data_IF_430920186476
#
_entry.id   IF_430920186476
#
_cell.length_a   1.000
_cell.length_b   1.000
_cell.length_c   1.000
_cell.angle_alpha   90.00
_cell.angle_beta   90.00
_cell.angle_gamma   90.00
#
_symmetry.space_group_name_H-M   'P 1'
#
loop_
_entity.id
_entity.type
_entity.pdbx_description
1 polymer ?
#
# COMPACT_ATOMS: atom_id res chain seq x y z
N UNK A 1 22.26 34.41 -56.61
CA UNK A 1 23.51 34.10 -57.37
C UNK A 1 24.12 32.81 -56.49
N UNK A 2 25.05 32.26 -56.80
CA UNK A 2 25.05 30.84 -55.38
C UNK A 2 23.78 30.09 -54.93
N UNK A 3 23.67 29.22 -54.98
CA UNK A 3 24.61 27.79 -55.11
C UNK A 3 23.71 26.24 -55.74
N UNK A 4 24.52 25.53 -55.92
CA UNK A 4 24.45 24.31 -56.10
C UNK A 4 23.80 23.20 -55.22
N UNK A 5 22.62 21.65 -55.15
CA UNK A 5 23.19 20.64 -55.34
C UNK A 5 21.84 19.95 -56.12
N UNK A 6 22.24 18.31 -56.34
CA UNK A 6 22.14 17.61 -57.13
C UNK A 6 21.30 16.34 -56.44
N UNK A 7 20.57 15.25 -57.65
CA UNK A 7 19.92 13.95 -57.19
C UNK A 7 20.48 13.02 -56.29
N UNK A 8 19.73 12.51 -55.60
CA UNK A 8 19.93 10.99 -55.24
C UNK A 8 20.67 9.91 -55.88
N UNK A 9 20.76 8.94 -55.66
CA UNK A 9 20.71 7.57 -54.80
C UNK A 9 21.25 6.67 -53.54
N UNK A 10 20.29 6.01 -53.03
CA UNK A 10 20.61 5.22 -51.41
C UNK A 10 20.83 3.74 -51.77
N UNK A 11 22.06 3.63 -51.52
CA UNK A 11 22.46 2.10 -51.69
C UNK A 11 23.75 1.57 -50.72
N UNK A 12 24.56 2.41 -49.53
CA UNK A 12 25.64 2.48 -49.43
C UNK A 12 25.78 2.40 -47.59
N UNK A 13 24.58 2.02 -46.90
CA UNK A 13 24.62 1.96 -45.14
C UNK A 13 23.78 0.57 -44.52
N UNK A 14 24.47 -0.61 -45.24
CA UNK A 14 23.92 -1.51 -44.38
C UNK A 14 25.18 -2.45 -44.24
N UNK A 15 26.29 -2.43 -44.27
CA UNK A 15 27.49 -3.81 -44.21
C UNK A 15 28.42 -3.12 -42.94
N UNK A 16 27.86 -2.19 -41.71
CA UNK A 16 29.37 -2.19 -40.93
C UNK A 16 28.79 -2.22 -40.11
N UNK A 17 27.62 -2.96 -39.49
CA UNK A 17 27.09 -3.90 -37.83
C UNK A 17 27.01 -4.88 -37.71
N UNK A 18 27.79 -5.75 -38.76
CA UNK A 18 28.04 -7.26 -38.39
C UNK A 18 29.59 -7.78 -38.47
N UNK A 19 30.07 -8.55 -37.93
CA UNK A 19 31.21 -9.05 -37.23
C UNK A 19 31.97 -8.47 -36.01
N UNK A 20 31.21 -8.35 -34.80
CA UNK A 20 31.87 -8.64 -33.67
C UNK A 20 31.61 -9.49 -33.08
N UNK A 21 32.18 -11.22 -33.10
CA UNK A 21 32.78 -11.80 -31.74
C UNK A 21 31.35 -12.19 -31.60
N UNK A 22 31.83 -13.78 -31.38
CA UNK A 22 31.16 -14.57 -30.80
C UNK A 22 32.05 -15.07 -29.39
N UNK A 23 31.29 -15.09 -28.22
CA UNK A 23 32.41 -15.72 -27.03
C UNK A 23 30.92 -16.26 -25.97
N UNK A 24 31.35 -17.46 -25.06
CA UNK A 24 30.02 -18.45 -24.74
C UNK A 24 29.35 -17.32 -23.47
N UNK A 25 28.28 -17.48 -22.95
CA UNK A 25 27.79 -17.21 -21.80
C UNK A 25 26.75 -18.53 -21.23
N UNK A 26 28.12 -19.37 -20.77
CA UNK A 26 27.56 -20.88 -20.54
C UNK A 26 26.76 -20.70 -19.14
N UNK A 27 24.93 -21.06 -19.01
CA UNK A 27 24.19 -21.47 -17.47
C UNK A 27 25.15 -22.36 -17.00
N UNK A 28 25.49 -22.03 -16.14
CA UNK A 28 26.17 -23.37 -14.82
C UNK A 28 24.99 -23.61 -14.10
N UNK A 29 24.49 -24.87 -14.11
CA UNK A 29 22.70 -25.01 -13.19
C UNK A 29 23.57 -26.41 -12.23
N UNK A 30 23.68 -26.07 -10.93
CA UNK A 30 23.46 -26.92 -9.95
C UNK A 30 21.76 -26.82 -9.62
N UNK A 31 21.31 -28.73 -9.39
CA UNK A 31 20.04 -28.73 -8.88
C UNK A 31 20.44 -29.34 -7.51
N UNK A 32 20.16 -28.78 -6.34
CA UNK A 32 19.72 -29.58 -5.26
C UNK A 32 18.18 -29.34 -4.73
N UNK A 33 17.91 -30.40 -5.30
CA UNK A 33 16.15 -30.85 -4.76
C UNK A 33 16.01 -30.88 -3.24
N UNK A 34 15.44 -30.14 -2.63
CA UNK A 34 15.18 -29.87 -1.64
C UNK A 34 13.97 -31.28 -0.80
N UNK A 35 14.42 -32.35 -0.50
CA UNK A 35 13.40 -33.34 -0.51
C UNK A 35 12.24 -33.01 0.48
N UNK A 36 10.95 -32.77 0.51
CA UNK A 36 9.93 -32.17 1.37
C UNK A 36 9.15 -33.14 2.41
N UNK A 37 10.00 -33.65 2.97
CA UNK A 37 9.48 -34.71 4.43
C UNK A 37 7.96 -34.32 4.69
N UNK A 38 7.18 -35.02 4.63
CA UNK A 38 5.69 -35.31 5.27
C UNK A 38 6.02 -34.88 6.79
N UNK A 39 6.03 -33.98 7.46
CA UNK A 39 5.60 -33.95 8.81
C UNK A 39 4.12 -34.29 9.42
N UNK A 40 3.93 -35.25 9.96
CA UNK A 40 2.46 -35.32 10.84
C UNK A 40 2.41 -34.54 11.86
N UNK A 41 0.85 -34.01 11.21
CA UNK A 41 0.26 -33.18 12.44
C UNK A 41 -0.12 -33.86 13.64
N UNK A 42 0.44 -33.55 14.66
CA UNK A 42 0.10 -33.95 16.17
C UNK A 42 -0.54 -32.89 16.76
N UNK A 43 -1.25 -33.11 17.98
CA UNK A 43 -2.16 -31.96 18.75
C UNK A 43 -2.14 -30.87 19.05
N UNK A 44 -3.36 -30.40 18.88
CA UNK A 44 -3.12 -28.74 19.70
C UNK A 44 -3.05 -29.10 21.20
N UNK A 45 -2.46 -28.22 22.20
CA UNK A 45 -2.92 -28.47 23.25
C UNK A 45 -3.22 -27.10 23.73
N UNK A 46 -4.08 -26.34 25.36
CA UNK A 46 -4.86 -25.70 25.36
C UNK A 46 -3.59 -24.11 25.52
N UNK A 47 -4.29 -23.42 24.95
CA UNK A 47 -3.66 -21.62 25.07
C UNK A 47 -4.40 -21.23 27.03
N UNK A 48 -3.29 -20.99 27.31
CA UNK A 48 -3.29 -20.30 28.78
C UNK A 48 -3.58 -19.01 28.53
N UNK A 49 -5.01 -18.46 29.46
CA UNK A 49 -5.66 -17.50 29.11
C UNK A 49 -4.42 -16.33 29.72
N UNK A 50 -4.09 -15.70 29.23
CA UNK A 50 -3.29 -14.27 29.28
C UNK A 50 -4.52 -13.71 30.10
N UNK A 51 -4.35 -12.81 31.41
CA UNK A 51 -4.59 -11.89 31.87
C UNK A 51 -4.28 -10.97 32.32
N UNK A 52 -4.56 -9.41 31.74
CA UNK A 52 -3.75 -8.21 32.38
C UNK A 52 -3.40 -8.32 33.57
N UNK A 53 -2.60 -7.82 34.58
CA UNK A 53 -2.70 -7.48 35.62
C UNK A 53 -2.26 -5.60 35.96
N UNK A 54 -3.22 -6.02 36.94
CA UNK A 54 -3.83 -4.07 36.93
C UNK A 54 -2.71 -3.37 37.25
N UNK A 55 -2.30 -2.11 36.49
CA UNK A 55 -1.68 -1.46 36.66
C UNK A 55 -0.91 -0.74 38.55
N UNK A 56 -0.21 -0.56 38.67
CA UNK A 56 0.62 -0.49 40.04
C UNK A 56 0.77 1.00 39.61
N UNK A 57 0.65 1.79 41.02
CA UNK A 57 1.31 3.04 41.33
C UNK A 57 2.41 2.62 42.37
N UNK A 58 3.26 2.96 42.20
CA UNK A 58 4.45 3.51 43.14
C UNK A 58 4.70 4.92 43.32
N UNK A 59 5.14 5.59 44.26
CA UNK A 59 5.64 6.57 44.53
C UNK A 59 4.83 8.01 43.25
N UNK A 60 3.51 7.96 43.33
CA UNK A 60 3.17 8.87 42.38
C UNK A 60 3.10 8.19 40.58
N UNK A 61 3.89 7.54 40.57
CA UNK A 61 4.35 6.93 38.80
C UNK A 61 2.94 5.67 38.95
N UNK A 62 2.45 6.13 37.71
CA UNK A 62 1.79 4.51 37.52
C UNK A 62 2.40 3.94 36.37
N UNK A 63 2.91 2.40 36.89
CA UNK A 63 4.31 1.31 35.98
C UNK A 63 3.04 0.50 35.21
N UNK A 64 3.44 0.85 34.01
CA UNK A 64 2.71 -0.12 32.97
C UNK A 64 3.98 -0.98 32.74
N UNK A 65 3.14 -2.55 32.79
CA UNK A 65 4.58 -3.54 32.85
C UNK A 65 4.27 -3.82 31.05
N UNK A 66 4.86 -3.34 30.53
CA UNK A 66 5.16 -4.10 28.75
C UNK A 66 5.48 -5.53 28.79
N UNK A 67 4.78 -6.20 28.07
CA UNK A 67 5.48 -7.69 27.76
C UNK A 67 5.40 -7.54 26.10
N UNK A 68 6.24 -8.37 25.86
CA UNK A 68 6.25 -8.81 24.07
C UNK A 68 5.21 -9.59 23.82
N UNK A 69 5.16 -9.51 22.91
CA UNK A 69 3.88 -10.15 21.74
C UNK A 69 3.70 -11.91 22.19
N UNK A 70 4.71 -12.32 22.00
CA UNK A 70 5.10 -13.79 22.48
C UNK A 70 5.23 -14.29 23.16
N UNK A 71 5.01 -14.08 24.46
CA UNK A 71 4.56 -14.03 25.90
C UNK A 71 3.43 -15.20 25.90
N UNK A 72 2.50 -14.39 25.15
CA UNK A 72 1.07 -15.02 25.41
C UNK A 72 0.10 -15.73 23.80
N UNK A 73 1.57 -15.43 22.69
CA UNK A 73 1.24 -16.65 21.82
C UNK A 73 2.18 -17.77 21.46
N UNK A 74 3.69 -17.44 21.70
CA UNK A 74 4.47 -18.88 21.75
C UNK A 74 4.58 -18.39 20.59
N UNK A 75 6.42 -19.23 20.37
CA UNK A 75 6.92 -19.15 18.79
C UNK A 75 6.43 -20.09 17.95
N UNK A 76 5.86 -18.87 17.15
CA UNK A 76 5.53 -19.11 15.28
C UNK A 76 6.82 -19.65 14.76
N UNK A 77 7.29 -20.21 14.17
CA UNK A 77 8.38 -20.52 13.64
C UNK A 77 9.10 -19.87 12.52
N UNK A 78 7.85 -19.51 11.46
CA UNK A 78 8.30 -18.61 10.45
C UNK A 78 7.97 -17.07 10.69
N UNK A 79 7.32 -16.37 11.77
CA UNK A 79 6.95 -15.58 11.83
C UNK A 79 8.25 -14.23 11.31
N UNK A 80 9.59 -14.64 11.65
CA UNK A 80 10.58 -13.42 11.94
C UNK A 80 10.93 -13.37 10.39
N UNK A 81 11.23 -14.83 9.45
CA UNK A 81 10.98 -14.61 7.98
C UNK A 81 10.36 -13.84 7.18
N UNK A 82 8.73 -14.46 7.71
CA UNK A 82 7.81 -13.38 7.06
C UNK A 82 7.38 -12.10 7.01
N UNK A 83 8.34 -11.50 8.46
CA UNK A 83 8.33 -10.04 9.02
C UNK A 83 9.20 -9.54 7.93
N UNK A 84 10.58 -10.23 8.28
CA UNK A 84 11.66 -9.37 7.38
C UNK A 84 11.68 -9.36 6.08
N UNK A 85 10.99 -10.44 5.08
CA UNK A 85 10.63 -9.64 4.20
C UNK A 85 9.41 -8.62 3.71
N UNK A 86 8.34 -8.75 4.88
CA UNK A 86 7.79 -7.96 4.62
C UNK A 86 8.39 -6.29 4.45
N UNK A 87 9.19 -6.33 5.86
CA UNK A 87 9.92 -5.19 5.80
C UNK A 87 10.80 -4.58 4.91
N UNK A 88 11.50 -5.84 3.97
CA UNK A 88 12.56 -5.49 2.78
C UNK A 88 11.43 -4.82 1.99
N UNK A 89 10.47 -5.32 1.43
CA UNK A 89 9.49 -5.10 0.36
C UNK A 89 8.48 -3.81 0.86
N UNK A 90 8.09 -3.26 2.15
CA UNK A 90 7.78 -1.71 2.35
C UNK A 90 8.75 -1.07 2.03
N UNK A 91 9.75 -1.03 2.37
CA UNK A 91 11.19 -0.60 1.90
C UNK A 91 11.59 0.26 0.97
N UNK A 92 11.37 -1.30 -0.57
CA UNK A 92 10.79 -0.77 -1.83
C UNK A 92 9.64 -0.26 -2.27
N UNK A 93 8.39 -0.38 -1.47
CA UNK A 93 7.06 0.35 -1.62
C UNK A 93 7.93 2.07 -1.65
N UNK A 94 8.05 2.28 -0.16
CA UNK A 94 8.71 3.29 0.49
C UNK A 94 9.66 4.00 -0.82
N UNK A 95 10.50 3.57 -1.40
CA UNK A 95 11.85 3.98 -2.90
C UNK A 95 11.20 4.59 -3.83
N UNK A 96 9.71 3.07 -4.28
CA UNK A 96 9.46 3.63 -5.84
C UNK A 96 8.21 5.03 -5.20
N UNK A 97 8.07 4.97 -4.46
CA UNK A 97 7.07 6.08 -4.11
C UNK A 97 7.81 7.43 -4.13
N UNK A 98 9.30 7.35 -3.56
CA UNK A 98 10.02 8.58 -3.54
C UNK A 98 10.12 8.73 -5.07
N UNK A 99 10.46 8.21 -6.13
CA UNK A 99 10.68 8.00 -7.16
C UNK A 99 9.48 8.12 -8.23
N UNK A 100 8.55 8.14 -7.90
CA UNK A 100 7.47 8.47 -8.43
C UNK A 100 6.64 9.66 -8.22
N UNK A 101 7.32 10.72 -7.12
CA UNK A 101 7.08 11.83 -6.33
C UNK A 101 8.32 12.82 -7.09
N UNK A 102 9.07 12.95 -7.92
CA UNK A 102 10.02 13.25 -8.75
C UNK A 102 9.65 13.87 -9.61
N UNK A 103 8.51 13.89 -10.32
CA UNK A 103 8.38 14.01 -11.41
C UNK A 103 7.52 15.15 -11.97
N UNK A 104 6.94 16.00 -10.83
CA UNK A 104 5.54 15.72 -10.90
C UNK A 104 4.62 16.55 -9.96
N UNK A 105 4.25 18.16 -11.40
CA UNK A 105 3.67 19.28 -11.03
C UNK A 105 2.75 20.12 -11.96
N UNK A 106 1.13 19.98 -11.46
CA UNK A 106 0.10 21.02 -11.79
C UNK A 106 -1.41 21.06 -11.61
N UNK A 107 -1.67 21.66 -11.01
CA UNK A 107 -3.53 22.30 -10.24
C UNK A 107 -4.56 21.84 -11.01
N UNK A 108 -6.00 21.56 -10.18
CA UNK A 108 -6.17 22.14 -8.70
C UNK A 108 -8.12 21.23 -8.52
N UNK A 109 -8.50 22.08 -8.05
CA UNK A 109 -10.08 21.21 -7.29
C UNK A 109 -11.02 21.89 -6.73
N UNK A 110 -12.50 21.42 -6.61
CA UNK A 110 -13.93 21.92 -5.83
C UNK A 110 -14.37 21.05 -5.29
N UNK A 111 -15.48 21.44 -4.36
CA UNK A 111 -15.97 20.20 -3.45
C UNK A 111 -17.69 19.98 -3.61
N UNK A 112 -18.46 19.16 -3.25
CA UNK A 112 -19.23 18.72 -2.05
C UNK A 112 -20.33 17.77 -2.31
N UNK A 113 -21.07 16.96 -1.74
CA UNK A 113 -20.93 16.78 -0.14
C UNK A 113 -22.16 15.83 0.37
N UNK A 114 -22.06 13.92 0.86
CA UNK A 114 -22.81 13.34 1.24
C UNK A 114 -21.74 12.29 2.52
N UNK A 115 -22.85 11.58 2.98
CA UNK A 115 -21.77 10.49 4.20
C UNK A 115 -22.43 8.87 4.36
N UNK A 116 -21.19 7.70 4.51
CA UNK A 116 -21.61 6.36 4.57
C UNK A 116 -20.06 5.79 5.32
N UNK A 117 -20.48 5.19 6.64
CA UNK A 117 -19.74 4.29 7.32
C UNK A 117 -19.63 2.88 6.94
N UNK A 118 -17.68 2.57 7.19
CA UNK A 118 -17.44 0.78 6.66
C UNK A 118 -16.51 0.30 7.78
N UNK A 119 -17.05 -0.76 8.11
CA UNK A 119 -16.07 -1.53 9.15
C UNK A 119 -14.59 -1.48 8.29
N UNK A 120 -13.45 -1.28 9.45
CA UNK A 120 -12.34 -1.62 8.64
C UNK A 120 -11.37 -2.58 9.76
N UNK A 121 -10.39 -3.50 9.39
CA UNK A 121 -9.47 -4.44 10.64
C UNK A 121 -8.31 -4.65 10.20
N UNK A 122 -7.65 -5.35 10.85
CA UNK A 122 -6.12 -5.86 10.67
C UNK A 122 -6.11 -6.66 10.03
N UNK A 123 -5.43 -6.80 8.19
CA UNK A 123 -5.43 -7.78 7.82
C UNK A 123 -4.28 -9.03 8.19
N UNK A 124 -3.84 -8.99 9.37
CA UNK A 124 -3.28 -10.31 9.90
C UNK A 124 -3.86 -11.79 9.59
N UNK A 125 -4.94 -11.67 9.58
CA UNK A 125 -5.77 -13.07 9.42
C UNK A 125 -6.10 -13.57 8.18
N UNK A 126 -5.35 -12.92 6.91
CA UNK A 126 -5.15 -12.71 5.26
C UNK A 126 -3.77 -12.78 5.27
N UNK A 127 -3.30 -12.71 6.40
CA UNK A 127 -1.60 -12.73 6.09
C UNK A 127 -0.88 -11.57 5.19
N UNK A 128 -1.72 -10.35 5.41
CA UNK A 128 -0.88 -9.09 4.75
C UNK A 128 -0.64 -8.22 6.40
N UNK A 129 -0.05 -7.49 6.27
CA UNK A 129 -0.29 -6.36 7.65
C UNK A 129 -0.84 -4.80 6.90
N UNK A 130 -1.27 -5.07 6.40
CA UNK A 130 -2.55 -3.76 5.87
C UNK A 130 -3.71 -3.74 6.39
N UNK A 131 -4.61 -2.47 6.55
CA UNK A 131 -5.91 -2.67 6.91
C UNK A 131 -6.26 -3.15 5.65
N UNK A 132 -7.82 -3.71 6.26
CA UNK A 132 -8.41 -4.53 4.99
C UNK A 132 -10.04 -3.88 5.74
N UNK A 133 -10.95 -3.74 4.35
CA UNK A 133 -12.49 -3.65 4.49
C UNK A 133 -12.85 -4.58 3.63
N UNK A 134 -14.11 -5.22 3.47
CA UNK A 134 -15.09 -5.95 2.98
C UNK A 134 -16.15 -5.03 2.09
N UNK A 135 -16.28 -4.58 1.43
CA UNK A 135 -17.13 -3.94 -0.26
C UNK A 135 -17.87 -5.41 -0.89
N UNK A 136 -18.80 -5.15 -1.34
CA UNK A 136 -19.68 -5.85 -2.17
C UNK A 136 -19.47 -5.56 -3.71
N UNK A 137 -18.95 -6.09 -4.66
CA UNK A 137 -18.94 -5.72 -6.16
C UNK A 137 -19.57 -6.54 -7.17
N UNK A 138 -20.36 -6.05 -7.61
CA UNK A 138 -21.43 -7.17 -8.71
C UNK A 138 -22.06 -7.87 -8.19
N UNK A 139 -22.23 -7.51 -6.79
CA UNK A 139 -22.73 -8.32 -6.11
C UNK A 139 -22.41 -9.51 -4.92
N UNK A 140 -21.06 -9.63 -5.51
CA UNK A 140 -20.39 -10.64 -4.37
C UNK A 140 -19.14 -9.53 -3.44
N UNK A 141 -19.23 -10.46 -2.07
CA UNK A 141 -18.06 -9.81 -1.46
C UNK A 141 -16.82 -9.97 -1.64
N UNK A 142 -16.18 -8.48 -1.54
CA UNK A 142 -14.86 -8.50 -1.82
C UNK A 142 -13.88 -8.34 -0.59
N UNK A 143 -12.85 -8.52 0.15
CA UNK A 143 -12.43 -8.30 1.18
C UNK A 143 -10.78 -7.33 0.37
N UNK A 144 -10.36 -6.38 0.65
CA UNK A 144 -9.74 -5.57 -0.06
C UNK A 144 -8.68 -4.76 0.51
N UNK A 145 -7.47 -4.90 0.56
CA UNK A 145 -6.48 -3.77 1.44
C UNK A 145 -6.61 -2.28 0.84
N UNK A 146 -6.90 -1.25 1.69
CA UNK A 146 -7.13 0.22 1.54
C UNK A 146 -5.94 0.76 1.75
N UNK A 147 -5.78 1.42 0.59
CA UNK A 147 -4.65 1.81 0.11
C UNK A 147 -4.62 3.84 -0.63
N UNK A 148 -3.99 4.54 0.54
CA UNK A 148 -3.95 6.03 -0.14
C UNK A 148 -3.01 6.58 -0.92
N UNK A 149 -1.69 5.61 -0.72
CA UNK A 149 -0.76 5.53 -1.96
C UNK A 149 -1.26 4.96 -3.16
N UNK A 150 -2.01 4.31 -3.31
CA UNK A 150 -2.93 4.22 -5.03
C UNK A 150 -3.46 4.47 -5.57
N UNK A 151 -3.74 4.96 -6.84
CA UNK A 151 -4.98 5.22 -7.43
C UNK A 151 -6.73 3.98 -7.25
N UNK A 152 -6.08 3.17 -8.58
CA UNK A 152 -7.26 2.29 -9.25
C UNK A 152 -7.10 1.36 -8.20
N UNK A 153 -8.58 1.19 -7.55
CA UNK A 153 -8.84 0.12 -6.85
C UNK A 153 -9.36 -1.18 -8.06
N UNK A 154 -9.15 -2.06 -7.43
CA UNK A 154 -8.95 -3.49 -8.51
C UNK A 154 -9.41 -4.69 -7.23
N UNK A 155 -9.79 -5.76 -8.18
CA UNK A 155 -9.61 -6.94 -7.41
C UNK A 155 -9.26 -8.31 -8.29
N UNK A 156 -8.93 -9.56 -7.75
CA UNK A 156 -8.80 -10.56 -8.93
C UNK A 156 -9.59 -11.52 -9.31
N UNK A 157 -9.80 -11.54 -10.92
CA UNK A 157 -11.01 -12.17 -11.67
C UNK A 157 -10.95 -13.74 -12.12
N UNK A 158 -11.94 -14.17 -12.38
CA UNK A 158 -12.01 -15.52 -13.48
C UNK A 158 -12.05 -15.19 -15.03
N UNK A 159 -11.61 -15.66 -15.59
CA UNK A 159 -10.38 -16.75 -15.57
C UNK A 159 -9.12 -15.20 -15.13
N UNK A 160 -8.47 -16.52 -13.98
CA UNK A 160 -7.01 -16.05 -14.26
C UNK A 160 -6.42 -16.37 -14.59
N UNK A 161 -4.92 -15.97 -15.50
CA UNK A 161 -3.73 -16.48 -15.90
C UNK A 161 -2.67 -16.65 -15.03
N UNK A 162 -2.72 -15.82 -13.60
CA UNK A 162 -1.35 -16.12 -12.59
C UNK A 162 -1.81 -15.60 -11.96
N UNK A 163 -2.51 -16.02 -10.28
CA UNK A 163 -2.69 -15.47 -9.32
C UNK A 163 -1.90 -15.67 -8.03
N UNK A 164 -2.04 -15.18 -7.27
CA UNK A 164 -2.16 -15.83 -5.86
C UNK A 164 -3.51 -16.21 -5.25
N UNK A 165 -3.00 -16.96 -4.16
CA UNK A 165 -4.18 -17.57 -3.86
C UNK A 165 -5.25 -16.40 -2.36
N UNK A 166 -6.23 -15.94 -2.44
CA UNK A 166 -7.28 -15.23 -1.90
C UNK A 166 -8.36 -16.27 -1.34
N UNK A 167 -9.27 -15.21 0.27
CA UNK A 167 -9.67 -16.25 1.15
C UNK A 167 -10.94 -15.93 0.01
N UNK A 168 -11.30 -15.30 -0.24
CA UNK A 168 -12.96 -14.59 -1.24
C UNK A 168 -12.83 -15.46 -2.36
N UNK A 169 -13.56 -15.82 -2.76
CA UNK A 169 -13.89 -16.49 -3.77
C UNK A 169 -13.72 -15.25 -5.17
N UNK A 170 -13.03 -15.73 -6.43
CA UNK A 170 -11.96 -14.88 -7.47
C UNK A 170 -13.72 -14.30 -8.10
N UNK A 171 -13.47 -13.14 -8.64
CA UNK A 171 -14.57 -11.99 -9.05
C UNK A 171 -15.29 -12.68 -10.39
N UNK A 172 -15.97 -13.43 -10.88
CA UNK A 172 -16.73 -13.93 -12.16
C UNK A 172 -17.70 -12.91 -12.59
N UNK A 173 -16.78 -11.63 -13.57
CA UNK A 173 -17.82 -11.08 -14.60
C UNK A 173 -18.72 -11.59 -15.50
N UNK A 174 -18.92 -12.91 -15.42
CA UNK A 174 -20.33 -13.90 -16.40
C UNK A 174 -21.16 -13.90 -15.47
N UNK A 175 -21.05 -13.90 -13.95
CA UNK A 175 -22.25 -14.26 -12.78
C UNK A 175 -22.18 -12.44 -12.92
N UNK A 176 -21.97 -11.57 -12.87
CA UNK A 176 -22.30 -9.93 -12.55
C UNK A 176 -23.50 -9.64 -14.25
N UNK A 177 -25.08 -8.68 -13.64
CA UNK A 177 -25.40 -8.41 -14.98
C UNK A 177 -25.11 -7.23 -15.47
N UNK A 178 -24.50 -6.41 -14.62
CA UNK A 178 -23.56 -4.81 -14.77
C UNK A 178 -22.59 -4.94 -15.05
N UNK A 179 -21.99 -5.39 -15.00
CA UNK A 179 -19.87 -5.70 -15.72
C UNK A 179 -20.34 -5.31 -17.42
N UNK A 180 -19.40 -4.51 -17.22
CA UNK A 180 -19.12 -4.23 -18.53
C UNK A 180 -17.58 -3.58 -18.96
N UNK A 181 -16.62 -4.20 -19.68
CA UNK A 181 -15.45 -3.74 -20.21
C UNK A 181 -15.67 -2.12 -20.62
N UNK A 182 -14.32 -1.71 -19.80
CA UNK A 182 -14.20 -0.17 -20.46
C UNK A 182 -13.48 -0.42 -21.74
N UNK A 183 -14.10 0.48 -23.08
CA UNK A 183 -13.65 0.33 -23.79
C UNK A 183 -12.42 1.29 -24.31
N UNK A 184 -11.57 0.88 -25.47
CA UNK A 184 -9.92 1.40 -25.34
C UNK A 184 -9.96 2.80 -25.93
N UNK A 185 -11.18 3.48 -26.46
CA UNK A 185 -11.18 4.80 -27.13
C UNK A 185 -11.72 5.68 -26.27
N UNK A 186 -11.76 5.01 -24.56
CA UNK A 186 -12.50 6.30 -24.36
C UNK A 186 -11.51 6.88 -23.17
N UNK A 187 -11.74 7.88 -22.64
CA UNK A 187 -11.42 8.59 -21.74
C UNK A 187 -11.00 8.30 -20.49
N UNK A 188 -11.73 7.16 -19.95
CA UNK A 188 -11.50 6.63 -18.90
C UNK A 188 -10.43 5.25 -19.17
N UNK A 189 -9.86 5.49 -20.58
CA UNK A 189 -8.83 4.31 -20.66
C UNK A 189 -7.78 4.83 -20.81
N UNK A 190 -7.90 6.20 -21.28
CA UNK A 190 -6.57 7.25 -21.20
C UNK A 190 -6.18 7.58 -20.37
N UNK A 191 -7.14 8.05 -18.88
CA UNK A 191 -6.68 8.22 -17.53
C UNK A 191 -6.01 7.19 -16.91
N UNK A 192 -5.38 5.87 -17.48
CA UNK A 192 -4.72 5.40 -16.48
C UNK A 192 -3.14 5.52 -16.81
N UNK A 193 -2.99 6.84 -17.52
CA UNK A 193 -1.60 6.91 -17.80
C UNK A 193 -1.24 7.89 -16.21
N UNK A 194 -2.31 8.30 -15.56
CA UNK A 194 -2.36 9.50 -14.85
C UNK A 194 -2.46 8.40 -13.41
N UNK A 195 -2.97 7.63 -13.34
CA UNK A 195 -3.36 6.59 -11.98
C UNK A 195 -2.49 5.63 -12.08
N UNK A 196 -1.63 4.72 -12.88
CA UNK A 196 -1.18 3.82 -12.79
C UNK A 196 0.44 3.98 -12.97
N UNK A 197 1.35 5.24 -14.02
CA UNK A 197 1.98 5.46 -14.27
C UNK A 197 2.10 4.88 -16.09
N UNK A 198 1.05 4.29 -16.13
CA UNK A 198 0.85 3.61 -17.54
C UNK A 198 -0.30 3.47 -18.62
N UNK A 199 0.13 4.23 -19.89
CA UNK A 199 -1.10 3.97 -20.77
C UNK A 199 -1.85 2.75 -20.86
N UNK A 200 -3.28 2.52 -20.76
CA UNK A 200 -4.15 1.28 -21.03
C UNK A 200 -3.31 1.19 -22.60
N UNK A 201 -3.39 -0.29 -22.33
CA UNK A 201 -2.99 -1.36 -23.34
C UNK A 201 -3.90 -1.96 -24.35
N UNK A 202 -4.11 -1.53 -25.01
CA UNK A 202 -4.93 -2.32 -26.48
C UNK A 202 -4.47 -3.02 -27.43
N UNK A 203 -5.43 -4.30 -27.93
CA UNK A 203 -5.21 -5.18 -28.81
C UNK A 203 -6.23 -4.68 -29.93
N UNK A 204 -5.54 -4.89 -31.33
CA UNK A 204 -6.55 -4.13 -32.71
C UNK A 204 -7.54 -5.56 -32.54
N UNK A 205 -7.55 -6.22 -31.86
CA UNK A 205 -8.56 -7.48 -31.62
C UNK A 205 -9.48 -7.81 -30.81
N UNK A 206 -9.04 -6.81 -29.69
CA UNK A 206 -9.85 -6.69 -28.10
C UNK A 206 -10.00 -5.17 -28.30
N UNK A 207 -11.25 -4.89 -28.18
CA UNK A 207 -12.00 -3.23 -27.75
C UNK A 207 -11.86 -3.35 -26.56
N UNK A 208 -11.51 -3.95 -25.61
CA UNK A 208 -11.71 -3.34 -23.90
C UNK A 208 -9.74 -3.10 -23.86
N UNK A 209 -9.75 -2.04 -23.10
CA UNK A 209 -9.10 -1.38 -22.55
C UNK A 209 -8.19 -2.27 -21.16
N UNK A 210 -7.01 -2.53 -21.39
CA UNK A 210 -6.31 -3.37 -20.56
C UNK A 210 -5.03 -2.27 -19.53
N UNK A 211 -5.55 -2.73 -18.24
CA UNK A 211 -4.33 -1.79 -17.18
C UNK A 211 -3.29 -2.37 -16.82
N UNK A 212 -2.45 -1.83 -16.61
CA UNK A 212 -1.07 -2.62 -15.39
C UNK A 212 -0.95 -1.29 -14.61
N UNK A 213 -0.44 -1.84 -13.02
CA UNK A 213 0.10 -1.32 -11.69
C UNK A 213 1.03 -2.28 -11.57
N UNK A 214 2.32 -1.26 -11.53
CA UNK A 214 3.43 -2.03 -10.84
C UNK A 214 3.47 -1.59 -9.35
N UNK A 215 3.88 -1.82 -8.44
CA UNK A 215 3.75 -1.52 -6.55
C UNK A 215 5.38 -1.60 -7.03
N UNK A 216 6.12 -0.35 -5.97
CA UNK A 216 7.09 -0.33 -5.31
C UNK A 216 7.86 -1.65 -4.72
N UNK A 217 7.17 -2.40 -4.13
CA UNK A 217 7.64 -3.09 -3.31
C UNK A 217 8.14 -4.50 -4.54
N UNK A 218 7.58 -4.40 -6.06
CA UNK A 218 7.57 -5.64 -6.76
C UNK A 218 6.13 -6.09 -7.13
N UNK A 219 5.24 -6.09 -6.19
CA UNK A 219 4.06 -6.52 -6.38
C UNK A 219 3.15 -5.52 -8.03
N UNK A 220 2.69 -6.84 -8.40
CA UNK A 220 1.98 -6.13 -9.68
C UNK A 220 0.33 -6.52 -10.15
N UNK A 221 -0.38 -5.79 -10.37
CA UNK A 221 -1.52 -6.43 -10.88
C UNK A 221 -1.63 -6.14 -12.34
N UNK A 222 -2.54 -7.18 -13.76
CA UNK A 222 -2.39 -6.82 -14.91
C UNK A 222 -3.98 -7.13 -15.22
N UNK A 223 -4.71 -6.78 -16.41
CA UNK A 223 -6.30 -7.12 -16.04
C UNK A 223 -6.66 -5.83 -17.12
N UNK A 224 -7.65 -6.54 -17.32
CA UNK A 224 -8.91 -5.56 -17.87
C UNK A 224 -9.79 -4.55 -17.13
N UNK A 225 -9.54 -3.29 -17.75
CA UNK A 225 -10.45 -1.80 -16.98
C UNK A 225 -11.91 -1.86 -17.40
N UNK A 226 -12.87 -2.36 -16.30
CA UNK A 226 -14.24 -2.26 -16.38
C UNK A 226 -15.03 -1.53 -15.62
N UNK A 227 -16.38 -1.89 -15.19
CA UNK A 227 -17.20 -1.47 -14.59
C UNK A 227 -18.20 -2.12 -14.57
N UNK A 228 -18.76 -1.95 -12.76
CA UNK A 228 -19.66 -2.58 -12.38
C UNK A 228 -20.39 -1.52 -10.98
N UNK A 229 -21.79 -2.41 -10.58
CA UNK A 229 -22.17 -1.87 -9.11
C UNK A 229 -20.95 -2.14 -8.56
N UNK A 230 -20.72 -0.95 -7.31
CA UNK A 230 -20.14 -1.19 -6.34
C UNK A 230 -21.57 -0.70 -5.01
N UNK A 231 -21.87 -1.70 -4.27
CA UNK A 231 -22.54 -1.43 -2.62
C UNK A 231 -21.28 -1.12 -1.76
N UNK A 232 -21.05 -0.29 -0.96
CA UNK A 232 -20.76 0.19 0.33
C UNK A 232 -21.67 0.30 1.29
N UNK A 233 -21.62 -0.18 2.41
CA UNK A 233 -22.39 -0.34 3.01
C UNK A 233 -23.76 -0.10 3.12
N UNK A 234 -24.04 0.62 2.92
CA UNK A 234 -26.13 1.28 2.89
C UNK A 234 -25.79 1.61 0.85
N UNK A 235 -24.62 2.30 0.27
CA UNK A 235 -24.67 2.97 -0.89
C UNK A 235 -24.42 2.52 -1.81
N UNK A 236 -25.26 2.22 -2.81
CA UNK A 236 -25.13 1.62 -3.87
C UNK A 236 -24.23 2.84 -5.39
N UNK A 237 -23.52 2.67 -5.54
CA UNK A 237 -22.56 3.28 -7.14
C UNK A 237 -22.80 1.99 -8.49
N UNK A 238 -23.26 2.57 -9.44
CA UNK A 238 -23.60 2.32 -10.48
C UNK A 238 -22.27 2.55 -11.29
N UNK A 239 -21.76 1.51 -12.07
CA UNK A 239 -20.85 1.59 -13.14
C UNK A 239 -20.00 2.53 -12.74
N UNK A 240 -19.62 1.81 -11.15
CA UNK A 240 -18.01 2.28 -10.48
C UNK A 240 -16.66 1.18 -11.26
N UNK A 241 -15.50 2.33 -11.69
CA UNK A 241 -14.78 1.34 -12.57
C UNK A 241 -13.73 0.70 -11.84
N UNK A 242 -13.39 -0.24 -12.27
CA UNK A 242 -12.13 -0.78 -11.54
C UNK A 242 -11.32 -1.72 -12.09
N UNK A 243 -9.76 -2.05 -11.77
CA UNK A 243 -9.22 -3.16 -12.50
C UNK A 243 -9.85 -4.72 -12.07
N UNK A 244 -9.82 -5.23 -13.34
CA UNK A 244 -10.58 -6.47 -13.11
C UNK A 244 -9.11 -7.43 -13.50
N UNK A 245 -8.32 -7.66 -12.38
CA UNK A 245 -7.33 -8.58 -12.22
C UNK A 245 -6.96 -9.57 -12.54
N UNK A 246 -6.16 -10.08 -14.20
CA UNK A 246 -6.14 -11.60 -14.85
C UNK A 246 -4.38 -12.19 -14.06
N UNK A 247 -3.25 -11.11 -13.81
CA UNK A 247 -1.93 -11.48 -13.65
C UNK A 247 -1.61 -10.90 -12.54
N UNK A 248 -1.83 -11.30 -11.47
CA UNK A 248 -1.23 -10.39 -10.01
C UNK A 248 -0.37 -11.17 -9.18
N UNK A 249 0.68 -11.19 -8.88
CA UNK A 249 1.57 -11.46 -7.67
C UNK A 249 2.24 -10.02 -6.73
N UNK A 250 2.29 -10.74 -5.58
CA UNK A 250 3.02 -9.90 -4.65
C UNK A 250 2.50 -10.02 -3.23
N UNK A 251 2.49 -8.95 -2.26
CA UNK A 251 2.16 -8.88 -0.83
C UNK A 251 0.69 -8.69 -0.61
N UNK A 252 -0.70 -8.90 -1.61
CA UNK A 252 -1.34 -8.91 -1.21
C UNK A 252 -2.50 -9.93 0.19
N UNK A 253 -1.42 -11.11 0.08
CA UNK A 253 -1.80 -12.32 1.07
C UNK A 253 -2.97 -12.88 0.96
N UNK A 254 -4.08 -12.94 1.54
CA UNK A 254 -5.28 -14.05 1.30
C UNK A 254 -6.57 -12.87 0.52
N UNK A 255 -6.05 -11.29 0.38
CA UNK A 255 -7.25 -9.90 -0.10
C UNK A 255 -7.37 -10.22 -1.29
N UNK A 256 -8.43 -10.00 -1.82
CA UNK A 256 -9.21 -9.83 -3.08
C UNK A 256 -8.43 -9.06 -3.90
N UNK A 257 -7.24 -7.99 -3.72
CA UNK A 257 -6.97 -6.85 -4.25
C UNK A 257 -6.69 -5.59 -3.33
N UNK A 258 -7.17 -4.51 -4.05
CA UNK A 258 -6.54 -3.18 -3.50
C UNK A 258 -7.45 -1.91 -3.05
N UNK A 259 -8.56 -1.05 -2.49
CA UNK A 259 -9.14 -0.21 -2.68
C UNK A 259 -8.47 0.96 -2.52
N UNK A 260 -8.12 1.35 -3.86
CA UNK A 260 -7.32 3.35 -4.18
C UNK A 260 -7.88 3.82 -3.59
N UNK A 261 -7.77 4.82 -2.75
CA UNK A 261 -8.13 5.80 -1.78
C UNK A 261 -7.45 7.01 -2.26
N UNK A 262 -6.10 6.95 -3.57
CA UNK A 262 -5.69 7.95 -3.96
C UNK A 262 -6.60 9.51 -4.43
N UNK A 263 -6.22 10.57 -5.32
CA UNK A 263 -6.76 11.55 -5.55
C UNK A 263 -6.77 11.24 -7.30
N UNK A 264 -6.62 10.63 -7.80
CA UNK A 264 -6.59 10.38 -9.29
C UNK A 264 -8.36 10.25 -9.51
N UNK A 265 -9.00 10.47 -10.87
CA UNK A 265 -10.53 10.32 -11.52
C UNK A 265 -10.47 8.54 -11.00
N UNK A 266 -9.45 7.92 -11.20
CA UNK A 266 -9.62 6.57 -11.32
C UNK A 266 -9.78 5.69 -9.81
N UNK A 267 -9.53 7.03 -8.81
CA UNK A 267 -9.82 6.08 -7.34
C UNK A 267 -11.14 6.22 -6.64
N UNK A 268 -11.24 5.40 -5.76
CA UNK A 268 -13.08 5.21 -4.97
C UNK A 268 -13.12 6.68 -4.38
N UNK A 269 -12.39 7.49 -3.74
CA UNK A 269 -12.06 9.24 -3.28
C UNK A 269 -12.93 9.93 -4.07
N UNK A 270 -12.46 9.58 -5.69
CA UNK A 270 -12.76 10.60 -7.10
C UNK A 270 -13.91 10.28 -7.87
N UNK A 271 -14.35 8.70 -7.78
CA UNK A 271 -15.28 8.56 -8.57
C UNK A 271 -16.84 8.75 -7.76
N UNK A 272 -16.24 8.59 -6.53
CA UNK A 272 -17.53 8.77 -5.44
C UNK A 272 -17.81 9.92 -4.74
N UNK A 273 -16.78 11.17 -5.30
CA UNK A 273 -16.42 12.50 -4.97
C UNK A 273 -17.93 13.06 -4.96
N UNK A 274 -18.82 12.93 -5.84
CA UNK A 274 -20.37 13.36 -6.17
C UNK A 274 -21.37 13.22 -4.86
N UNK A 275 -20.77 11.86 -4.61
CA UNK A 275 -21.82 10.82 -3.53
C UNK A 275 -20.94 11.24 -2.04
N UNK A 276 -20.14 11.46 -2.13
CA UNK A 276 -19.10 11.60 -0.64
C UNK A 276 -18.46 12.95 -0.59
N UNK A 277 -18.33 14.03 -1.23
CA UNK A 277 -17.41 15.18 -1.31
C UNK A 277 -16.14 15.07 -1.53
N UNK A 278 -15.48 13.58 -1.76
CA UNK A 278 -14.28 13.79 -1.85
C UNK A 278 -13.81 13.92 -0.90
N UNK A 279 -14.34 13.20 0.05
CA UNK A 279 -13.82 13.28 1.36
C UNK A 279 -13.89 12.08 2.37
N UNK A 280 -12.70 11.36 3.21
CA UNK A 280 -12.66 10.72 4.05
C UNK A 280 -11.92 10.29 4.80
N UNK A 281 -12.44 9.72 6.09
CA UNK A 281 -11.65 9.60 7.38
C UNK A 281 -11.51 7.91 7.73
N UNK A 282 -10.74 7.44 8.55
CA UNK A 282 -10.20 6.21 9.07
C UNK A 282 -10.32 6.63 10.49
N UNK A 283 -10.25 5.51 11.39
CA UNK A 283 -9.60 4.97 12.90
C UNK A 283 -9.15 3.86 12.38
N UNK A 284 -7.60 3.37 13.08
CA UNK A 284 -6.76 2.48 12.18
C UNK A 284 -6.64 1.61 13.80
N UNK A 285 -7.21 0.10 13.52
CA UNK A 285 -7.50 -0.71 14.98
C UNK A 285 -5.99 -0.89 15.19
N UNK A 286 -5.43 -1.47 16.44
CA UNK A 286 -4.51 -2.42 16.71
C UNK A 286 -4.23 -3.34 15.52
N UNK A 287 -2.80 -3.46 15.39
CA UNK A 287 -2.72 -4.99 14.70
C UNK A 287 -2.84 -6.18 14.68
N UNK A 288 -3.39 -6.28 15.88
CA UNK A 288 -4.15 -7.47 16.48
C UNK A 288 -5.51 -7.57 16.02
N UNK A 289 -5.24 -9.31 15.57
CA UNK A 289 -6.24 -9.89 15.20
C UNK A 289 -7.95 -9.53 15.16
N UNK A 290 -8.33 -8.81 16.38
CA UNK A 290 -9.91 -8.89 16.38
C UNK A 290 -10.03 -7.13 17.33
N UNK A 291 -8.93 -5.84 16.42
CA UNK A 291 -9.07 -4.83 16.65
C UNK A 291 -10.24 -4.59 15.64
N UNK A 292 -11.12 -3.69 15.89
CA UNK A 292 -12.18 -3.21 15.41
C UNK A 292 -11.59 -1.54 15.05
N UNK A 293 -11.89 -1.19 13.50
CA UNK A 293 -11.44 0.56 13.22
C UNK A 293 -12.62 0.70 12.32
N UNK A 294 -12.47 2.02 11.63
CA UNK A 294 -13.57 2.20 10.70
C UNK A 294 -12.80 3.01 9.19
N UNK A 295 -13.34 3.01 8.41
CA UNK A 295 -13.21 3.95 7.24
C UNK A 295 -15.14 4.57 6.87
N UNK A 296 -14.45 6.13 7.02
CA UNK A 296 -15.92 6.68 6.26
C UNK A 296 -15.72 7.57 5.65
N UNK A 297 -16.63 7.86 4.57
CA UNK A 297 -16.55 8.52 3.46
C UNK A 297 -17.52 9.49 3.42
N UNK A 298 -17.57 10.71 3.56
CA UNK A 298 -18.08 11.86 4.04
C UNK A 298 -17.08 12.86 4.67
N UNK A 299 -17.92 14.06 5.13
CA UNK A 299 -17.72 15.30 5.59
C UNK A 299 -17.92 14.53 7.10
N UNK A 300 -19.20 14.16 7.70
CA UNK A 300 -19.83 13.87 8.82
C UNK A 300 -18.91 14.09 9.62
N UNK A 301 -18.78 14.99 10.75
CA UNK A 301 -17.90 15.02 11.69
C UNK A 301 -18.66 14.34 13.13
N UNK A 302 -19.96 14.13 12.96
CA UNK A 302 -20.88 13.57 14.19
C UNK A 302 -20.04 12.92 15.04
N UNK A 303 -19.93 11.82 14.40
CA UNK A 303 -18.61 10.91 15.37
C UNK A 303 -17.84 10.92 16.11
N UNK A 304 -16.97 12.40 15.83
CA UNK A 304 -15.58 13.07 16.37
C UNK A 304 -15.74 14.10 17.18
N UNK A 305 -16.99 14.80 17.39
CA UNK A 305 -17.91 16.31 17.70
C UNK A 305 -17.67 16.17 19.59
N UNK A 306 -17.53 14.65 19.87
CA UNK A 306 -16.90 14.41 21.43
C UNK A 306 -15.82 14.15 22.00
N UNK A 307 -14.58 14.11 20.50
CA UNK A 307 -13.53 13.72 20.84
C UNK A 307 -12.29 15.09 20.92
N UNK A 308 -11.22 15.05 21.01
CA UNK A 308 -9.96 15.98 20.73
C UNK A 308 -10.38 16.22 19.89
N UNK A 309 -10.29 18.08 19.41
CA UNK A 309 -10.16 18.67 18.31
C UNK A 309 -9.28 18.40 17.70
N UNK A 310 -10.04 18.62 15.97
CA UNK A 310 -9.45 17.86 15.22
C UNK A 310 -8.30 18.57 14.82
N UNK A 311 -6.79 18.62 14.74
CA UNK A 311 -5.99 18.95 14.01
C UNK A 311 -5.76 19.45 12.50
N UNK A 312 -6.15 20.58 11.99
CA UNK A 312 -5.67 20.43 10.36
C UNK A 312 -4.54 21.20 10.03
N UNK A 313 -3.77 20.64 8.73
CA UNK A 313 -2.89 21.03 8.08
C UNK A 313 -3.26 21.04 6.91
N UNK A 314 -2.87 21.81 5.79
CA UNK A 314 -2.67 21.72 4.70
C UNK A 314 -2.22 20.61 4.17
N UNK A 315 -2.65 19.97 2.99
CA UNK A 315 -2.24 19.26 1.71
C UNK A 315 -0.97 20.28 1.25
N UNK A 316 -0.04 19.74 0.80
CA UNK A 316 1.01 20.36 -0.39
C UNK A 316 0.05 20.03 -1.63
N UNK A 317 -0.06 21.68 -2.15
CA UNK A 317 -0.37 21.50 -3.02
C UNK A 317 0.94 21.54 -4.73
N UNK A 318 1.77 20.01 -3.91
CA UNK A 318 2.00 19.88 -5.60
C UNK A 318 1.76 18.90 -7.02
N UNK A 319 1.43 19.38 -7.89
CA UNK A 319 0.12 19.04 -8.02
C UNK A 319 0.27 17.70 -9.44
N UNK A 320 1.52 17.49 -9.45
CA UNK A 320 1.37 15.63 -10.00
C UNK A 320 1.28 14.67 -9.01
N UNK A 321 2.09 15.61 -7.78
CA UNK A 321 1.52 14.80 -6.44
C UNK A 321 0.06 14.80 -6.21
N UNK A 322 -0.81 15.14 -6.84
CA UNK A 322 -2.08 15.37 -6.94
C UNK A 322 -2.43 14.45 -6.92
N UNK A 323 -2.40 13.44 -7.16
CA UNK A 323 -2.71 11.87 -6.85
C UNK A 323 -2.64 11.40 -5.24
N UNK A 324 -1.60 12.51 -4.75
CA UNK A 324 -1.02 11.86 -3.13
C UNK A 324 -1.44 12.48 -2.11
N UNK A 325 -1.51 11.88 -1.09
CA UNK A 325 -1.89 12.86 0.53
C UNK A 325 -0.04 13.54 1.04
N UNK A 326 0.29 14.36 0.47
CA UNK A 326 1.44 14.80 0.69
C UNK A 326 1.28 16.14 1.88
N UNK A 327 2.33 15.82 2.99
CA UNK A 327 2.18 17.18 3.86
C UNK A 327 3.17 17.76 4.04
N UNK A 328 3.43 18.78 4.75
CA UNK A 328 4.90 19.48 5.47
C UNK A 328 4.97 19.30 6.30
N UNK A 329 6.20 18.44 6.92
CA UNK A 329 6.64 18.47 8.21
C UNK A 329 7.57 19.44 8.30
N UNK A 330 6.88 20.26 9.74
CA UNK A 330 8.25 21.58 10.06
C UNK A 330 9.11 21.20 11.30
N UNK A 331 8.93 19.85 11.35
CA UNK A 331 10.06 19.16 12.64
C UNK A 331 9.30 18.11 13.07
N UNK A 332 10.55 17.19 13.76
CA UNK A 332 10.03 16.37 14.83
C UNK A 332 10.66 16.60 16.28
N UNK A 333 9.94 15.99 17.24
CA UNK A 333 10.81 15.98 18.76
C UNK A 333 10.77 14.52 19.53
N UNK A 334 11.22 14.46 20.22
CA UNK A 334 11.49 13.17 20.84
C UNK A 334 11.62 13.65 22.38
N UNK A 335 10.36 13.48 23.28
CA UNK A 335 10.28 13.38 24.88
C UNK A 335 10.22 15.63 25.04
N UNK A 336 9.96 16.14 24.16
CA UNK A 336 10.01 17.62 24.10
C UNK A 336 11.31 18.27 23.41
N UNK A 337 12.69 17.12 23.37
CA UNK A 337 13.55 17.20 22.58
C UNK A 337 13.71 17.65 21.11
N UNK A 338 13.44 18.90 20.56
CA UNK A 338 13.49 19.18 19.11
C UNK A 338 15.02 18.41 18.19
N UNK A 339 14.64 17.57 17.30
CA UNK A 339 15.86 17.00 16.36
C UNK A 339 16.74 18.08 15.53
N UNK A 340 17.79 18.41 15.70
CA UNK A 340 18.75 19.44 14.99
C UNK A 340 18.50 19.05 13.54
N UNK A 341 18.47 19.61 12.52
CA UNK A 341 18.24 19.83 11.01
C UNK A 341 17.02 19.60 10.02
N UNK A 342 16.26 21.16 10.28
CA UNK A 342 15.17 21.54 9.93
C UNK A 342 15.59 21.91 9.05
N UNK A 343 16.05 21.89 7.84
CA UNK A 343 17.01 21.88 6.70
C UNK A 343 16.42 20.59 5.91
N UNK A 344 16.25 19.82 6.47
CA UNK A 344 15.66 17.75 5.91
C UNK A 344 14.40 18.05 5.96
N UNK A 345 14.03 18.24 7.08
CA UNK A 345 12.38 17.89 7.28
C UNK A 345 11.46 19.02 5.57
N UNK A 346 10.11 18.04 5.63
CA UNK A 346 9.19 18.76 4.99
C UNK A 346 10.34 18.94 3.51
N UNK A 347 11.21 19.10 2.78
CA UNK A 347 11.60 19.65 1.51
C UNK A 347 11.28 18.99 0.14
N UNK A 348 10.81 17.42 0.91
CA UNK A 348 10.18 17.46 -0.68
C UNK A 348 8.70 16.79 -0.24
N UNK A 349 7.80 17.45 1.43
CA UNK A 349 6.84 17.11 1.65
C UNK A 349 7.15 15.56 2.73
N UNK A 350 5.97 14.65 3.09
CA UNK A 350 6.06 13.76 3.28
C UNK A 350 4.37 13.11 3.04
N UNK A 351 4.49 12.13 2.78
CA UNK A 351 3.01 11.25 1.89
C UNK A 351 2.67 10.72 3.27
N UNK A 352 1.18 10.31 2.98
CA UNK A 352 0.13 9.69 4.07
C UNK A 352 -0.69 8.50 3.01
N UNK A 353 0.40 7.50 3.32
CA UNK A 353 0.41 6.21 2.87
C UNK A 353 0.00 5.05 3.88
N UNK A 354 -1.24 4.47 3.86
CA UNK A 354 -2.10 2.98 4.56
C UNK A 354 -1.63 1.63 4.12
N UNK A 355 -1.01 1.54 3.14
CA UNK A 355 -0.45 0.42 2.15
C UNK A 355 1.42 0.42 2.64
N UNK A 356 2.00 1.41 3.36
CA UNK A 356 3.70 1.37 4.00
C UNK A 356 2.95 1.73 5.29
N UNK A 357 3.38 0.25 5.81
CA UNK A 357 3.18 -0.81 6.95
C UNK A 357 4.08 0.36 8.05
N UNK A 358 4.95 0.33 7.52
CA UNK A 358 6.27 1.22 8.80
C UNK A 358 6.45 2.76 8.33
N UNK A 359 6.21 3.60 8.97
CA UNK A 359 6.89 4.82 8.85
C UNK A 359 7.87 5.03 8.06
N UNK A 360 8.80 5.18 6.97
CA UNK A 360 9.79 5.62 6.29
C UNK A 360 10.33 7.15 6.40
N UNK A 361 12.01 7.26 7.52
CA UNK A 361 12.62 8.70 7.60
C UNK A 361 13.73 8.61 6.56
N UNK A 362 13.89 9.27 5.79
CA UNK A 362 15.24 9.60 5.35
C UNK A 362 16.57 9.53 7.12
N UNK A 363 17.67 8.97 5.68
CA UNK A 363 18.50 8.34 6.38
C UNK A 363 19.47 9.34 7.99
N UNK A 364 19.44 10.43 7.38
CA UNK A 364 19.63 11.67 8.64
C UNK A 364 18.73 11.74 9.52
N UNK A 365 17.57 11.94 9.35
CA UNK A 365 16.47 11.99 10.28
C UNK A 365 15.75 11.12 10.93
N UNK A 366 16.21 9.92 10.42
CA UNK A 366 16.39 8.42 11.03
C UNK A 366 17.66 8.12 11.99
N UNK A 367 18.59 8.68 11.56
CA UNK A 367 19.61 8.31 12.57
C UNK A 367 19.50 9.45 13.77
N UNK A 368 19.16 10.90 13.41
CA UNK A 368 18.95 11.87 14.40
C UNK A 368 17.62 11.72 15.67
N UNK A 369 16.41 10.75 15.03
CA UNK A 369 15.34 10.36 15.93
C UNK A 369 16.31 9.32 16.54
N UNK A 370 16.44 8.48 15.95
CA UNK A 370 17.04 7.31 16.57
C UNK A 370 18.14 7.33 17.90
N UNK A 371 18.97 8.69 17.87
CA UNK A 371 20.20 8.67 18.51
C UNK A 371 19.33 9.80 19.67
N UNK A 372 18.06 10.72 19.96
CA UNK A 372 17.56 11.35 20.67
C UNK A 372 16.36 10.01 21.41
N UNK A 373 15.91 9.13 20.72
CA UNK A 373 15.51 7.98 21.53
C UNK A 373 16.48 7.56 22.34
N UNK A 374 17.61 6.74 21.88
CA UNK A 374 18.26 5.95 22.49
C UNK A 374 19.03 6.81 23.33
N UNK A 375 19.38 8.27 23.34
CA UNK A 375 19.98 8.64 24.65
C UNK A 375 18.85 8.77 26.09
N UNK A 376 17.38 8.84 25.58
CA UNK A 376 16.36 8.90 26.42
C UNK A 376 15.85 7.75 27.23
N UNK A 377 16.27 7.05 26.36
CA UNK A 377 15.75 5.41 26.79
C UNK A 377 17.29 5.00 27.23
N UNK A 378 18.24 5.47 27.23
CA UNK A 378 19.47 4.88 28.10
C UNK A 378 19.43 4.14 29.69
N UNK A 379 18.68 4.31 30.12
CA UNK A 379 18.15 3.71 31.74
C UNK A 379 17.47 2.42 31.19
N UNK A 380 17.16 1.69 29.94
CA UNK A 380 16.64 0.84 29.81
C UNK A 380 17.12 -0.29 29.17
N UNK A 381 17.51 -1.89 29.42
CA UNK A 381 18.07 -2.50 29.27
C UNK A 381 17.98 -3.30 27.63
N UNK A 382 18.52 -2.87 26.68
CA UNK A 382 18.44 -3.37 25.33
C UNK A 382 18.40 -4.81 25.12
N UNK A 383 17.78 -5.49 24.34
CA UNK A 383 17.66 -6.97 23.50
C UNK A 383 19.29 -6.84 22.89
N UNK A 384 19.43 -8.04 23.85
CA UNK A 384 20.75 -8.59 22.88
C UNK A 384 20.22 -9.39 21.62
N UNK A 385 21.06 -8.63 20.62
CA UNK A 385 20.53 -9.80 19.28
C UNK A 385 21.24 -11.05 19.98
N UNK A 386 20.61 -11.97 19.29
CA UNK A 386 20.82 -13.32 19.43
C UNK A 386 21.82 -13.30 18.11
N UNK A 387 23.21 -14.07 18.66
CA UNK A 387 23.94 -14.25 17.29
C UNK A 387 23.46 -15.48 16.49
N UNK A 388 22.20 -15.19 15.15
CA UNK A 388 22.32 -15.87 14.17
C UNK A 388 23.25 -15.09 12.78
N UNK A 389 23.98 -15.83 12.59
CA UNK A 389 25.48 -15.88 12.09
C UNK A 389 24.77 -14.80 10.57
N UNK A 390 24.16 -14.01 10.29
CA UNK A 390 24.29 -13.12 9.15
C UNK A 390 24.27 -11.47 9.19
N UNK A 391 25.02 -10.81 9.25
CA UNK A 391 25.28 -9.32 9.09
C UNK A 391 23.69 -8.46 9.07
N UNK A 392 22.37 -8.37 8.84
CA UNK A 392 21.40 -8.11 8.98
C UNK A 392 21.87 -6.44 9.52
N UNK A 393 22.18 -5.70 8.42
CA UNK A 393 22.14 -4.46 8.71
C UNK A 393 21.45 -3.03 8.30
N UNK A 394 20.22 -3.51 9.12
CA UNK A 394 19.17 -2.43 9.55
C UNK A 394 18.51 -2.58 10.59
N UNK A 395 19.20 -2.08 11.82
CA UNK A 395 18.91 -1.93 13.00
C UNK A 395 17.31 -0.96 12.63
N UNK A 396 16.54 -1.12 12.01
CA UNK A 396 14.82 -0.15 12.53
C UNK A 396 14.35 0.04 13.60
N UNK A 397 13.91 1.28 14.10
CA UNK A 397 13.35 1.54 15.02
C UNK A 397 11.12 1.40 14.88
N UNK A 398 10.70 0.83 14.81
CA UNK A 398 9.29 0.86 14.78
C UNK A 398 8.77 2.13 15.42
N UNK A 399 8.60 3.54 14.80
CA UNK A 399 7.87 4.39 15.33
C UNK A 399 6.41 4.15 15.50
N UNK A 400 5.78 3.14 16.56
CA UNK A 400 3.96 2.93 16.74
C UNK A 400 3.69 3.92 17.48
N UNK A 401 3.29 4.81 16.22
CA UNK A 401 2.60 6.23 16.05
C UNK A 401 1.32 5.98 17.19
N UNK A 402 0.81 6.14 18.07
CA UNK A 402 -0.09 5.98 19.20
C UNK A 402 -1.22 7.64 18.76
N UNK A 403 -1.77 6.89 17.79
CA UNK A 403 -2.67 8.24 17.62
C UNK A 403 -3.67 7.35 18.37
N UNK A 404 -4.73 7.84 19.27
CA UNK A 404 -5.48 7.84 20.15
C UNK A 404 -6.54 6.37 19.97
N UNK A 405 -6.84 5.52 20.95
CA UNK A 405 -7.38 4.63 21.13
C UNK A 405 -8.66 5.28 20.67
N UNK A 406 -9.72 4.83 19.54
CA UNK A 406 -11.24 5.45 19.78
C UNK A 406 -11.79 4.04 20.22
N UNK A 407 -12.41 3.78 21.51
CA UNK A 407 -12.70 3.03 21.95
C UNK A 407 -14.14 3.40 21.67
#
# INVERSE_FOLDING_TARGET
>A
MAEATAFLPSMLMLILLLFSIVDEARCYGDKEVLSIQVFQLKELKHFTKCHPQKSRKNNGAIIFEMKHWDYCHGQFKNWDEKVENRLAFDESRAKSLQLHIRNAVDSAKIEVENNTQIPLTSGIKLQTLNYIVTVQLGGRKMTVIVDTGSDLTWVQCTPCVFCYDQQDPLFNPSLSRSYQSILCNSSTCQSLQFATGYSGICSTNQPACNYVVNYGDGSYTRGELARDQLNLSSTLVEGFIFGCGRSNEGLFGGASGIMGLGRNQLSLTSQLSPIFGGVFSYCLPSTDADGSGSLMLGSDSSLYKNFTPIIYTNLITNPQLSNFYILNLTGISIGGVALEDPAVFGKNGILIDSGTVISRLVPSVYNAMKTEFLKQFSGYPQRRRSQSSTPASTSQITVKWTYQHCN
#
